data_IF_084419753690
#
_entry.id   IF_084419753690
#
_cell.length_a   1.000
_cell.length_b   1.000
_cell.length_c   1.000
_cell.angle_alpha   90.00
_cell.angle_beta   90.00
_cell.angle_gamma   90.00
#
_symmetry.space_group_name_H-M   'P 1'
#
loop_
_entity.id
_entity.type
_entity.pdbx_description
1 polymer ?
#
# COMPACT_ATOMS: atom_id res chain seq x y z
N UNK A 1 24.94 -30.77 -10.11
CA UNK A 1 24.15 -30.49 -8.73
C UNK A 1 24.55 -28.98 -8.51
N UNK A 2 23.59 -27.85 -8.60
CA UNK A 2 23.63 -26.87 -7.93
C UNK A 2 24.32 -26.23 -7.20
N UNK A 3 25.38 -25.68 -6.94
CA UNK A 3 26.06 -25.63 -5.05
C UNK A 3 24.90 -24.73 -4.66
N UNK A 4 24.60 -25.48 -3.03
CA UNK A 4 23.74 -24.72 -2.11
C UNK A 4 23.81 -23.64 -1.88
N UNK A 5 23.10 -22.51 -1.43
CA UNK A 5 22.79 -21.28 -0.88
C UNK A 5 23.41 -21.23 0.60
N UNK A 6 24.18 -22.60 1.34
CA UNK A 6 24.34 -22.25 2.74
C UNK A 6 26.02 -23.00 2.63
N UNK A 7 26.94 -22.37 1.46
CA UNK A 7 28.13 -22.96 1.26
C UNK A 7 29.00 -21.48 2.08
N UNK A 8 30.03 -21.63 2.85
CA UNK A 8 30.54 -20.82 3.48
C UNK A 8 31.47 -20.14 2.28
N UNK A 9 31.55 -18.58 2.04
CA UNK A 9 31.75 -17.78 0.60
C UNK A 9 30.59 -17.80 -0.10
N UNK A 10 29.60 -18.37 0.09
CA UNK A 10 28.00 -18.10 -1.20
C UNK A 10 27.98 -16.58 -0.63
N UNK A 11 28.09 -15.53 -2.09
CA UNK A 11 27.09 -14.56 -2.11
C UNK A 11 25.80 -14.07 -2.30
N UNK A 12 25.22 -14.12 -1.41
CA UNK A 12 23.42 -14.01 -1.87
C UNK A 12 23.58 -12.95 -2.85
N UNK A 13 22.65 -13.19 -4.01
CA UNK A 13 22.69 -12.35 -5.31
C UNK A 13 21.79 -11.34 -4.78
N UNK A 14 22.30 -9.59 -4.71
CA UNK A 14 21.86 -8.67 -4.35
C UNK A 14 20.97 -8.05 -5.02
N UNK A 15 19.62 -8.59 -4.99
CA UNK A 15 18.31 -7.54 -5.81
C UNK A 15 18.12 -6.20 -5.46
N UNK A 16 18.87 -5.15 -6.60
CA UNK A 16 18.90 -4.05 -6.65
C UNK A 16 17.45 -3.92 -7.03
N UNK A 17 16.90 -2.95 -6.37
CA UNK A 17 15.57 -2.51 -6.83
C UNK A 17 16.17 -0.74 -6.23
N UNK A 18 15.73 0.04 -7.20
CA UNK A 18 16.12 1.73 -7.21
C UNK A 18 14.80 1.73 -5.58
N UNK A 19 14.92 2.95 -4.85
CA UNK A 19 13.71 3.08 -4.01
C UNK A 19 12.07 2.64 -4.80
N UNK A 20 11.46 2.13 -3.98
CA UNK A 20 10.19 1.78 -5.13
C UNK A 20 9.31 3.40 -5.08
N UNK A 21 9.18 3.81 -6.33
CA UNK A 21 9.49 5.27 -6.81
C UNK A 21 7.98 5.21 -6.95
N UNK A 22 7.49 6.08 -7.30
CA UNK A 22 5.98 6.62 -7.72
C UNK A 22 5.40 5.56 -8.56
N UNK A 23 4.72 5.00 -7.85
CA UNK A 23 4.32 3.56 -8.86
C UNK A 23 3.59 4.75 -10.49
N UNK A 24 3.02 5.69 -10.34
CA UNK A 24 2.32 6.45 -11.34
C UNK A 24 3.95 6.81 -12.74
N UNK A 25 5.09 6.39 -12.07
CA UNK A 25 6.45 6.67 -12.82
C UNK A 25 7.35 4.90 -12.74
N UNK A 26 6.57 3.77 -12.39
CA UNK A 26 6.88 2.91 -12.47
C UNK A 26 6.86 2.42 -14.08
N UNK A 27 8.14 1.48 -14.39
CA UNK A 27 8.58 1.13 -15.46
C UNK A 27 9.03 -0.80 -15.31
N UNK A 28 7.66 -1.61 -16.28
CA UNK A 28 7.47 -2.12 -15.76
C UNK A 28 5.82 -2.66 -16.51
N UNK A 29 5.36 -4.03 -16.08
CA UNK A 29 3.47 -4.08 -16.33
C UNK A 29 2.96 -3.79 -15.21
N UNK A 30 1.69 -2.89 -15.23
CA UNK A 30 1.49 -2.28 -14.23
C UNK A 30 0.33 -3.06 -13.26
N UNK A 31 0.64 -3.01 -11.65
CA UNK A 31 0.66 -3.51 -11.38
C UNK A 31 -0.97 -3.75 -11.16
N UNK A 32 -1.59 -5.47 -11.05
CA UNK A 32 -3.11 -5.65 -10.96
C UNK A 32 -3.35 -5.17 -9.30
N UNK A 33 -4.69 -5.26 -9.82
CA UNK A 33 -5.15 -4.49 -7.73
C UNK A 33 -6.68 -5.11 -7.36
N UNK A 34 -7.00 -5.70 -8.93
CA UNK A 34 -8.80 -6.06 -8.69
C UNK A 34 -8.54 -8.04 -9.38
N UNK A 35 -7.51 -8.23 -10.25
CA UNK A 35 -7.46 -9.47 -10.31
C UNK A 35 -6.94 -10.49 -9.60
N UNK A 36 -7.48 -11.48 -9.26
CA UNK A 36 -6.65 -12.73 -8.90
C UNK A 36 -6.30 -13.80 -9.80
N UNK A 37 -4.67 -14.80 -9.72
CA UNK A 37 -4.20 -15.28 -10.20
C UNK A 37 -4.68 -17.08 -10.28
N UNK A 38 -5.10 -17.58 -11.23
CA UNK A 38 -5.63 -18.16 -11.60
C UNK A 38 -4.83 -19.97 -11.46
N UNK A 39 -5.64 -20.96 -11.37
CA UNK A 39 -4.40 -22.33 -10.91
C UNK A 39 -3.82 -22.80 -12.31
N UNK A 40 -4.55 -22.16 -13.32
CA UNK A 40 -4.42 -22.05 -14.95
C UNK A 40 -3.51 -21.18 -15.53
N UNK A 41 -2.68 -20.58 -14.59
CA UNK A 41 -1.64 -18.97 -14.36
C UNK A 41 -2.32 -18.10 -16.08
N UNK A 42 -3.51 -18.18 -15.29
CA UNK A 42 -4.50 -16.63 -15.69
C UNK A 42 -4.85 -15.40 -14.59
N UNK A 43 -5.67 -14.75 -14.89
CA UNK A 43 -5.75 -13.79 -14.27
C UNK A 43 -7.59 -13.94 -13.75
N UNK A 44 -8.03 -13.60 -13.08
CA UNK A 44 -9.82 -13.34 -13.03
C UNK A 44 -10.17 -12.64 -12.17
N UNK A 45 -11.29 -11.16 -12.85
CA UNK A 45 -11.64 -10.54 -11.36
C UNK A 45 -12.31 -10.78 -10.04
N UNK A 46 -11.35 -10.45 -9.11
CA UNK A 46 -11.71 -10.55 -7.84
C UNK A 46 -13.56 -10.24 -7.82
N UNK A 47 -14.24 -11.85 -7.11
CA UNK A 47 -15.61 -11.67 -7.05
C UNK A 47 -15.89 -11.24 -5.44
N UNK A 48 -15.88 -9.79 -5.18
CA UNK A 48 -16.86 -9.65 -4.07
C UNK A 48 -17.91 -10.50 -3.79
N UNK A 49 -18.02 -10.37 -2.18
CA UNK A 49 -18.93 -10.89 -1.47
C UNK A 49 -19.84 -9.81 -0.37
N UNK A 50 -19.69 -8.87 -0.40
CA UNK A 50 -20.05 -7.81 0.52
C UNK A 50 -19.87 -8.11 2.10
N UNK A 51 -18.45 -8.71 2.39
CA UNK A 51 -17.69 -8.88 3.46
C UNK A 51 -17.62 -7.64 4.61
N UNK A 52 -17.41 -6.37 3.80
CA UNK A 52 -17.07 -5.06 4.38
C UNK A 52 -18.21 -4.12 4.43
N UNK A 53 -19.16 -5.12 4.07
CA UNK A 53 -20.71 -3.57 3.91
C UNK A 53 -20.92 -2.65 4.75
N UNK A 54 -20.73 -1.60 4.65
CA UNK A 54 -20.59 0.04 5.20
C UNK A 54 -19.62 0.13 6.31
N UNK A 55 -18.21 -1.01 6.25
CA UNK A 55 -17.48 -0.60 7.12
C UNK A 55 -16.13 0.60 7.20
N UNK A 56 -15.69 1.02 7.82
CA UNK A 56 -14.62 2.29 7.47
C UNK A 56 -13.24 1.53 7.70
N UNK A 57 -12.45 1.95 6.98
CA UNK A 57 -10.98 1.67 6.90
C UNK A 57 -10.35 2.53 6.86
N UNK A 58 -9.00 2.43 8.25
CA UNK A 58 -7.71 3.61 7.74
C UNK A 58 -6.91 2.83 7.04
N UNK A 59 -6.33 3.18 5.97
CA UNK A 59 -5.15 2.40 5.24
C UNK A 59 -3.65 3.55 5.18
N UNK A 60 -2.86 2.91 5.72
CA UNK A 60 -1.86 4.29 5.69
C UNK A 60 -1.02 3.11 4.50
N UNK A 61 -0.48 4.27 3.79
CA UNK A 61 0.30 3.79 2.28
C UNK A 61 -0.67 3.16 1.35
N UNK A 62 -1.54 3.62 1.59
CA UNK A 62 -2.95 3.09 0.55
C UNK A 62 -3.01 3.96 -0.83
N UNK A 63 -2.26 4.76 -1.07
CA UNK A 63 -1.86 5.31 -2.46
C UNK A 63 -1.73 4.27 -3.52
N UNK A 64 -0.74 3.59 -3.16
CA UNK A 64 -0.02 2.83 -4.09
C UNK A 64 0.30 0.97 -4.02
N UNK A 65 0.34 0.25 -4.31
CA UNK A 65 1.36 -0.63 -4.24
C UNK A 65 -0.22 -1.71 -3.80
N UNK A 66 0.38 -2.58 -2.72
CA UNK A 66 -0.52 -3.24 -1.71
C UNK A 66 -1.57 -2.95 -1.26
N UNK A 67 -1.18 -1.05 -0.76
CA UNK A 67 -2.39 -0.81 -0.16
C UNK A 67 -3.34 -0.17 -1.05
N UNK A 68 -3.11 0.37 -2.07
CA UNK A 68 -4.04 0.35 -3.33
C UNK A 68 -4.98 -1.02 -3.90
N UNK A 69 -4.09 -1.67 -3.68
CA UNK A 69 -5.01 -3.32 -4.04
C UNK A 69 -6.14 -3.42 -2.95
N UNK A 70 -5.22 -3.75 -1.63
CA UNK A 70 -6.39 -2.87 -0.16
C UNK A 70 -7.71 -2.10 0.00
N UNK A 71 -7.34 -1.21 -0.66
CA UNK A 71 -8.31 -0.26 -0.74
C UNK A 71 -9.58 -0.61 -2.07
N UNK A 72 -9.00 -0.93 -3.16
CA UNK A 72 -9.92 -1.02 -3.85
C UNK A 72 -10.71 -2.42 -3.76
N UNK A 73 -10.19 -3.88 -3.32
CA UNK A 73 -10.90 -4.72 -2.80
C UNK A 73 -11.63 -4.46 -2.09
N UNK A 74 -11.00 -3.86 -0.67
CA UNK A 74 -12.52 -2.99 0.02
C UNK A 74 -13.56 -2.61 -0.12
N UNK A 75 -13.56 -1.77 -1.26
CA UNK A 75 -14.21 -1.03 -1.70
C UNK A 75 -15.67 -2.10 -2.61
N UNK A 76 -14.74 -2.94 -3.18
CA UNK A 76 -15.61 -4.11 -4.04
C UNK A 76 -16.41 -4.57 -2.65
N UNK A 77 -15.93 -5.04 -1.91
CA UNK A 77 -16.69 -5.59 -0.31
C UNK A 77 -17.34 -4.65 0.36
N UNK A 78 -17.49 -3.36 0.24
CA UNK A 78 -18.83 -2.54 0.51
C UNK A 78 -18.33 -1.53 1.34
N UNK A 79 -16.97 -1.14 1.76
CA UNK A 79 -16.43 -0.16 2.55
C UNK A 79 -15.78 0.72 2.01
N UNK A 80 -15.45 1.73 2.92
CA UNK A 80 -15.23 3.19 2.81
C UNK A 80 -14.37 3.31 3.48
N UNK A 81 -13.07 4.08 2.67
CA UNK A 81 -11.84 3.90 3.13
C UNK A 81 -11.39 5.40 3.33
N UNK A 82 -10.55 5.57 4.23
CA UNK A 82 -9.62 6.50 4.52
C UNK A 82 -7.98 6.88 4.16
N UNK A 83 -7.40 7.45 3.10
CA UNK A 83 -6.13 6.51 2.63
C UNK A 83 -5.11 8.16 3.00
N UNK A 84 -3.77 7.57 4.46
CA UNK A 84 -3.00 8.39 4.75
C UNK A 84 -1.54 8.21 3.71
N UNK A 85 -1.22 9.51 2.99
CA UNK A 85 0.02 9.02 2.26
C UNK A 85 1.14 10.05 2.44
N UNK A 86 1.79 10.31 1.41
CA UNK A 86 3.15 11.30 1.56
C UNK A 86 2.72 12.47 -0.06
N UNK A 87 2.71 13.84 0.51
CA UNK A 87 2.75 14.69 -0.30
C UNK A 87 2.94 14.23 -1.96
N UNK A 88 4.09 13.80 -1.55
CA UNK A 88 4.77 13.77 -3.07
C UNK A 88 4.29 12.39 -4.12
N UNK A 89 3.09 11.44 -3.61
CA UNK A 89 2.46 10.16 -3.92
C UNK A 89 1.28 10.90 -4.46
N UNK A 90 0.58 12.28 -4.30
CA UNK A 90 -0.95 12.97 -4.67
C UNK A 90 -1.30 12.43 -5.76
N UNK A 91 -0.55 11.85 -6.99
CA UNK A 91 -1.27 11.56 -8.25
C UNK A 91 -1.86 10.12 -8.07
N UNK A 92 -1.04 9.32 -7.16
CA UNK A 92 -1.25 7.59 -6.54
C UNK A 92 -1.81 7.61 -5.92
N UNK A 93 -2.10 8.61 -4.98
CA UNK A 93 -3.40 8.62 -3.63
C UNK A 93 -4.62 9.29 -5.16
N UNK A 94 -4.60 10.09 -5.32
CA UNK A 94 -5.87 10.47 -6.72
C UNK A 94 -6.17 9.40 -7.39
N UNK A 95 -5.21 8.39 -8.22
CA UNK A 95 -5.46 7.15 -9.19
C UNK A 95 -6.22 6.11 -8.15
N UNK A 96 -5.98 5.71 -6.98
CA UNK A 96 -6.93 5.05 -5.63
C UNK A 96 -7.94 5.13 -5.50
N UNK A 97 -8.04 6.49 -4.97
CA UNK A 97 -9.30 7.18 -4.93
C UNK A 97 -10.71 6.96 -6.22
N UNK A 98 -10.45 7.13 -7.24
CA UNK A 98 -11.15 7.42 -8.55
C UNK A 98 -11.27 5.87 -8.57
N UNK A 99 -10.33 4.72 -8.03
CA UNK A 99 -11.20 3.41 -8.47
C UNK A 99 -11.76 2.88 -7.37
N UNK A 100 -11.47 3.25 -5.45
CA UNK A 100 -12.36 3.43 -4.90
C UNK A 100 -14.06 3.62 -5.12
N UNK A 101 -13.98 4.51 -5.67
CA UNK A 101 -15.50 5.57 -6.02
C UNK A 101 -15.62 4.89 -6.83
N UNK A 102 -15.23 4.45 -7.87
CA UNK A 102 -15.52 3.71 -9.29
C UNK A 102 -16.84 2.77 -8.94
N UNK A 103 -16.08 1.76 -7.51
CA UNK A 103 -17.22 0.71 -6.87
C UNK A 103 -18.20 1.35 -6.09
N UNK A 104 -18.57 2.45 -6.11
CA UNK A 104 -19.52 3.23 -5.34
C UNK A 104 -19.07 2.85 -3.77
N UNK A 105 -18.10 3.30 -3.23
CA UNK A 105 -17.88 3.91 -2.23
C UNK A 105 -16.96 4.84 -1.75
N UNK A 106 -17.11 5.79 -0.44
CA UNK A 106 -16.32 7.06 -0.67
C UNK A 106 -14.61 6.58 -0.11
N UNK A 107 -14.01 7.22 -0.87
CA UNK A 107 -12.66 7.01 -0.32
C UNK A 107 -11.93 8.94 0.07
N UNK A 108 -11.55 8.99 1.60
CA UNK A 108 -10.88 10.09 1.78
C UNK A 108 -9.45 10.29 1.79
N UNK A 109 -8.56 11.00 1.19
CA UNK A 109 -7.50 11.11 0.86
C UNK A 109 -6.82 12.62 2.33
N UNK A 110 -5.52 11.99 2.43
CA UNK A 110 -5.36 12.91 4.13
C UNK A 110 -3.56 12.81 3.54
N UNK A 111 -3.12 13.89 2.88
CA UNK A 111 -1.45 13.61 3.19
C UNK A 111 -1.02 14.22 4.67
N UNK A 112 -0.26 13.08 5.26
CA UNK A 112 0.42 13.37 6.40
C UNK A 112 1.93 13.06 6.28
N UNK A 113 2.49 13.25 7.36
CA UNK A 113 3.95 12.32 7.48
C UNK A 113 3.98 11.40 8.88
N UNK A 114 3.60 10.23 8.56
CA UNK A 114 3.84 9.61 10.15
C UNK A 114 4.56 9.73 10.99
N UNK A 115 5.72 10.09 10.36
CA UNK A 115 7.31 9.89 11.32
C UNK A 115 6.57 11.36 12.77
N UNK A 116 5.72 12.04 12.70
CA UNK A 116 5.49 12.78 13.69
C UNK A 116 3.92 12.38 14.07
N UNK A 117 4.18 12.27 15.52
CA UNK A 117 3.08 11.45 16.10
C UNK A 117 2.07 12.65 16.26
N UNK A 118 2.13 14.02 15.91
CA UNK A 118 0.64 14.69 15.99
C UNK A 118 -0.04 14.34 14.80
N UNK A 119 0.68 14.08 13.45
CA UNK A 119 0.00 13.71 12.53
C UNK A 119 -0.41 12.45 12.22
N UNK A 120 -0.20 11.40 13.14
CA UNK A 120 -0.72 9.88 13.37
C UNK A 120 -2.25 10.10 14.04
N UNK A 121 -2.09 10.87 14.69
CA UNK A 121 -3.50 11.48 15.38
C UNK A 121 -4.36 12.40 14.60
N UNK A 122 -3.70 13.17 13.98
CA UNK A 122 -4.41 13.96 12.89
C UNK A 122 -5.39 12.76 11.82
N UNK A 123 -4.54 11.59 11.53
CA UNK A 123 -5.23 10.68 10.55
C UNK A 123 -6.13 9.77 11.45
N UNK A 124 -6.50 9.78 12.87
CA UNK A 124 -7.59 9.04 13.29
C UNK A 124 -8.70 10.01 13.50
N UNK A 125 -8.47 11.07 14.02
CA UNK A 125 -9.26 12.26 14.14
C UNK A 125 -10.00 12.88 12.70
N UNK A 126 -9.10 12.96 11.77
CA UNK A 126 -10.04 12.71 10.17
C UNK A 126 -10.27 11.73 9.90
N UNK A 127 -10.45 10.10 10.33
CA UNK A 127 -11.18 9.49 10.22
C UNK A 127 -12.23 9.82 10.74
N UNK A 128 -12.61 9.63 11.93
CA UNK A 128 -13.69 10.00 12.75
C UNK A 128 -14.33 10.78 12.54
N UNK A 129 -14.18 12.11 11.97
CA UNK A 129 -14.66 13.28 11.13
C UNK A 129 -15.58 12.98 9.69
N UNK A 130 -14.73 12.14 9.15
CA UNK A 130 -15.45 12.00 7.78
C UNK A 130 -16.43 11.16 7.56
N UNK A 131 -15.52 9.96 8.09
CA UNK A 131 -16.37 8.58 8.10
C UNK A 131 -17.75 8.25 8.99
N UNK A 132 -17.66 8.65 10.51
CA UNK A 132 -18.08 8.66 11.47
C UNK A 132 -17.91 7.47 12.42
N UNK A 133 -16.99 6.77 11.84
CA UNK A 133 -16.36 5.27 12.78
C UNK A 133 -15.07 4.80 12.08
N UNK A 134 -14.63 3.84 12.92
CA UNK A 134 -13.29 3.40 12.71
C UNK A 134 -13.49 1.99 12.49
N UNK A 135 -13.14 0.85 11.74
CA UNK A 135 -13.80 -0.31 11.98
C UNK A 135 -12.47 -1.20 11.62
N UNK A 136 -11.89 -0.71 10.81
CA UNK A 136 -10.34 -1.38 10.45
C UNK A 136 -9.13 -0.02 10.25
N UNK A 137 -8.37 -0.79 11.26
CA UNK A 137 -6.93 -0.06 10.87
C UNK A 137 -5.87 -1.19 9.76
N UNK A 138 -5.29 -0.67 8.88
CA UNK A 138 -4.33 -0.88 8.26
C UNK A 138 -2.92 -0.53 8.20
N UNK A 139 -1.86 -0.45 8.86
CA UNK A 139 -0.97 0.25 9.34
C UNK A 139 -0.29 -0.82 8.08
N UNK A 140 0.14 -0.17 6.74
CA UNK A 140 1.17 -0.76 5.35
C UNK A 140 1.89 0.62 5.62
N UNK A 141 1.51 1.50 5.38
CA UNK A 141 3.40 2.50 5.09
C UNK A 141 4.54 2.32 5.67
N UNK A 142 5.14 2.11 4.91
CA UNK A 142 6.83 1.57 5.35
C UNK A 142 7.50 2.72 4.38
N UNK A 143 9.18 2.69 5.16
CA UNK A 143 10.07 2.94 4.31
C UNK A 143 10.61 2.29 3.98
N UNK A 144 11.95 2.38 3.47
CA UNK A 144 12.54 1.33 2.56
C UNK A 144 13.95 2.15 1.88
N UNK A 145 15.10 2.29 2.17
CA UNK A 145 16.17 2.39 2.12
C UNK A 145 17.19 1.56 1.89
N UNK A 146 17.75 1.20 0.93
CA UNK A 146 18.60 -0.19 0.75
C UNK A 146 20.09 0.77 1.01
N UNK A 147 21.12 -0.13 1.79
CA UNK A 147 22.43 0.27 1.29
C UNK A 147 23.08 -1.26 1.31
N UNK A 148 24.18 -1.79 0.95
CA UNK A 148 24.63 -2.91 0.12
C UNK A 148 25.78 -3.49 1.76
N UNK A 149 26.26 -2.39 2.98
CA UNK A 149 27.17 -3.13 3.88
C UNK A 149 26.34 -2.40 5.35
N UNK A 150 26.47 -3.21 6.10
CA UNK A 150 25.93 -2.71 7.17
C UNK A 150 26.66 -1.05 7.97
N UNK A 151 27.80 -0.83 7.45
CA UNK A 151 28.62 0.30 7.66
C UNK A 151 28.66 1.48 7.31
N UNK A 152 27.59 1.18 5.93
CA UNK A 152 27.15 2.40 5.14
C UNK A 152 25.48 3.03 5.53
N UNK A 153 24.79 1.77 6.65
CA UNK A 153 23.99 2.63 7.70
C UNK A 153 24.07 3.41 8.69
N UNK A 154 23.57 4.46 8.27
CA UNK A 154 23.54 5.90 9.31
C UNK A 154 22.58 5.68 10.16
N UNK A 155 22.95 6.40 11.22
CA UNK A 155 22.21 6.26 12.68
C UNK A 155 20.85 7.13 11.97
N UNK A 156 20.80 7.57 11.17
CA UNK A 156 19.37 8.67 10.36
C UNK A 156 18.56 7.70 9.96
N UNK A 157 19.24 6.90 9.26
CA UNK A 157 18.50 5.80 8.31
C UNK A 157 17.92 5.05 9.26
N UNK A 158 18.13 4.51 10.27
CA UNK A 158 17.86 3.22 10.96
C UNK A 158 16.66 3.64 11.99
#
# INVERSE_FOLDING_TARGET
MSEGQFKQGFEIPVAHQKPPGLQSEQKGPDPVNEHLPTEDGGYQLYKAAGKLEGKKAIITGGDSGIGRAIAILFAMEGADSLIAYLEVEEKDAQETKKKVESYGRKCHLLQVDLKKKEECKKVVDTALEKMGAINILVNNAAYQNMVEDIKDLTEEQW
#
